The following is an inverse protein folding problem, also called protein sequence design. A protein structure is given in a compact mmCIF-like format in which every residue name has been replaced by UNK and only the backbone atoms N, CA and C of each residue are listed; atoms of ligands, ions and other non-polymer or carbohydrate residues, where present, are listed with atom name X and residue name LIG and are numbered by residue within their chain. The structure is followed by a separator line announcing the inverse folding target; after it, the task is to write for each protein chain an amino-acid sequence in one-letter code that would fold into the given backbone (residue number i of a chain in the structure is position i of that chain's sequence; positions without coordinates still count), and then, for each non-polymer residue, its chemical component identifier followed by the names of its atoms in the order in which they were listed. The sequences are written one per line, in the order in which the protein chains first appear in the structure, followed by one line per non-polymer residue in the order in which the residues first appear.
data_IF_645785798689
#
_entry.id   IF_645785798689
#
_cell.length_a   1.000
_cell.length_b   1.000
_cell.length_c   1.000
_cell.angle_alpha   90.00
_cell.angle_beta   90.00
_cell.angle_gamma   90.00
#
_symmetry.space_group_name_H-M   'P 1'
#
loop_
_entity.id
_entity.type
_entity.pdbx_description
1 polymer ?
#
# COMPACT_ATOMS: atom_id res chain seq x y z
N UNK A 1 1.61 19.26 -13.37
CA UNK A 1 2.33 17.84 -13.23
C UNK A 1 3.13 17.70 -14.58
N UNK A 2 3.54 17.89 -15.67
CA UNK A 2 4.67 17.74 -16.60
C UNK A 2 5.88 18.04 -16.08
N UNK A 3 6.22 19.41 -15.16
CA UNK A 3 6.85 19.80 -14.99
C UNK A 3 7.68 19.43 -13.43
N UNK A 4 7.17 19.04 -13.22
CA UNK A 4 7.04 18.34 -11.54
C UNK A 4 7.44 16.88 -11.98
N UNK A 5 7.02 16.09 -12.75
CA UNK A 5 7.24 14.89 -12.80
C UNK A 5 8.71 14.87 -13.73
N UNK A 6 8.81 15.51 -14.89
CA UNK A 6 10.14 16.04 -15.37
C UNK A 6 11.41 16.31 -14.51
N UNK A 7 10.95 17.00 -13.39
CA UNK A 7 12.12 17.94 -12.77
C UNK A 7 12.29 16.56 -11.57
N UNK A 8 11.71 15.45 -11.45
CA UNK A 8 11.85 14.63 -10.67
C UNK A 8 12.41 13.31 -11.25
N UNK A 9 12.05 13.28 -12.59
CA UNK A 9 12.70 11.93 -13.73
C UNK A 9 14.49 12.48 -13.94
N UNK A 10 14.88 13.68 -13.94
CA UNK A 10 15.70 14.63 -14.54
C UNK A 10 16.62 15.06 -13.15
N UNK A 11 16.16 15.39 -11.68
CA UNK A 11 17.02 14.83 -10.92
C UNK A 11 17.39 13.73 -10.27
N UNK A 12 16.47 12.61 -10.52
CA UNK A 12 16.99 10.92 -10.06
C UNK A 12 18.11 10.67 -11.39
N UNK A 13 17.80 11.02 -12.32
CA UNK A 13 19.09 11.02 -13.35
C UNK A 13 20.40 11.50 -12.88
N UNK A 14 19.95 12.91 -12.64
CA UNK A 14 21.51 13.30 -11.84
C UNK A 14 22.11 12.73 -11.12
N UNK A 15 21.55 12.04 -9.86
CA UNK A 15 22.07 11.69 -8.76
C UNK A 15 22.58 10.42 -9.12
N UNK A 16 21.57 9.66 -9.94
CA UNK A 16 22.12 7.61 -10.09
C UNK A 16 23.15 7.82 -11.24
N UNK A 17 22.52 8.72 -12.42
CA UNK A 17 23.52 8.44 -13.70
C UNK A 17 24.98 8.17 -13.32
N UNK A 18 25.61 9.07 -11.96
CA UNK A 18 27.00 9.54 -12.12
C UNK A 18 27.55 8.04 -11.41
N UNK A 19 27.02 7.44 -10.62
CA UNK A 19 26.57 6.31 -9.71
C UNK A 19 27.13 4.93 -11.06
N UNK A 20 25.77 4.67 -11.57
CA UNK A 20 25.69 3.98 -12.52
C UNK A 20 26.54 3.72 -13.63
N UNK A 21 27.54 5.16 -13.94
CA UNK A 21 28.51 5.20 -14.76
C UNK A 21 29.98 4.88 -14.67
N UNK A 22 30.13 5.33 -13.51
CA UNK A 22 31.35 4.96 -12.78
C UNK A 22 31.49 3.59 -11.95
N UNK A 23 30.60 3.13 -11.34
CA UNK A 23 30.59 2.32 -10.43
C UNK A 23 28.74 0.80 -10.41
N UNK A 24 28.88 0.78 -11.98
CA UNK A 24 27.80 -0.29 -12.36
C UNK A 24 27.50 -1.52 -11.45
N UNK A 25 28.69 -2.22 -11.28
CA UNK A 25 28.58 -3.38 -10.15
C UNK A 25 28.16 -2.83 -8.87
N UNK A 26 28.83 -1.91 -8.68
CA UNK A 26 28.22 -1.44 -6.93
C UNK A 26 26.59 -0.88 -7.40
N UNK A 27 26.28 -0.51 -8.22
CA UNK A 27 24.66 0.23 -7.85
C UNK A 27 23.96 -1.48 -8.63
N UNK A 28 24.43 -2.01 -8.97
CA UNK A 28 23.51 -3.26 -9.72
C UNK A 28 23.42 -4.48 -8.63
N UNK A 29 24.31 -3.90 -7.71
CA UNK A 29 24.65 -4.87 -6.26
C UNK A 29 23.48 -5.21 -5.32
N UNK A 30 22.58 -3.98 -5.24
CA UNK A 30 21.14 -3.62 -4.19
C UNK A 30 20.18 -4.77 -4.81
N UNK A 31 20.09 -4.92 -6.34
CA UNK A 31 19.38 -5.27 -7.51
C UNK A 31 19.25 -6.97 -7.40
N UNK A 32 20.51 -7.14 -7.61
CA UNK A 32 21.08 -8.34 -7.50
C UNK A 32 21.42 -9.32 -6.28
N UNK A 33 21.35 -8.39 -4.63
CA UNK A 33 21.26 -9.10 -3.57
C UNK A 33 19.94 -9.61 -3.43
N UNK A 34 18.79 -8.50 -3.69
CA UNK A 34 17.57 -8.38 -3.56
C UNK A 34 16.89 -9.86 -4.53
N UNK A 35 17.25 -10.29 -6.06
CA UNK A 35 16.74 -11.18 -6.51
C UNK A 35 16.75 -12.11 -6.00
N UNK A 36 18.70 -12.93 -5.67
CA UNK A 36 18.97 -13.80 -5.11
C UNK A 36 18.28 -14.52 -3.82
N UNK A 37 18.10 -13.08 -2.56
CA UNK A 37 18.08 -13.14 -1.43
C UNK A 37 16.80 -14.59 -1.41
N UNK A 38 16.58 -15.49 -0.29
CA UNK A 38 15.54 -16.61 -0.11
C UNK A 38 14.47 -15.42 0.46
N UNK A 39 13.54 -16.00 1.05
CA UNK A 39 12.93 -15.53 1.79
C UNK A 39 13.10 -15.15 3.47
N UNK A 40 12.41 -14.24 4.04
CA UNK A 40 12.95 -13.41 5.20
C UNK A 40 12.57 -14.19 6.13
N UNK A 41 12.58 -14.30 7.69
CA UNK A 41 12.62 -15.52 8.11
C UNK A 41 10.64 -14.50 8.86
N UNK A 42 10.80 -12.96 8.70
CA UNK A 42 10.02 -12.13 9.10
C UNK A 42 8.39 -12.10 8.15
N UNK A 43 8.71 -13.12 6.83
CA UNK A 43 7.70 -12.64 5.79
C UNK A 43 6.44 -13.84 6.19
N UNK A 44 5.59 -13.30 5.20
CA UNK A 44 4.06 -14.06 5.44
C UNK A 44 4.71 -15.38 4.84
N UNK A 45 5.16 -15.69 3.95
CA UNK A 45 6.32 -16.87 3.41
C UNK A 45 6.27 -17.99 4.47
N UNK A 46 7.48 -17.45 5.31
CA UNK A 46 7.93 -17.83 6.50
C UNK A 46 7.04 -19.02 7.20
N UNK A 47 6.13 -17.76 7.68
CA UNK A 47 5.32 -17.95 8.75
C UNK A 47 4.04 -19.24 7.80
N UNK A 48 3.60 -18.88 6.85
CA UNK A 48 3.00 -20.46 5.87
C UNK A 48 3.84 -21.18 6.66
N UNK A 49 5.10 -21.43 5.94
CA UNK A 49 6.15 -22.39 5.83
C UNK A 49 6.31 -23.39 7.18
N UNK A 50 5.88 -22.49 8.21
CA UNK A 50 6.62 -22.30 9.88
C UNK A 50 4.83 -23.20 10.36
N UNK A 51 4.17 -23.05 10.33
CA UNK A 51 2.68 -23.32 10.48
C UNK A 51 2.01 -24.61 9.41
N UNK A 52 2.20 -24.63 8.29
CA UNK A 52 2.29 -25.66 7.45
C UNK A 52 2.83 -26.92 7.07
N UNK A 53 3.98 -26.82 7.13
CA UNK A 53 4.78 -27.77 6.80
C UNK A 53 4.97 -27.36 5.19
N UNK A 54 4.64 -26.41 4.59
CA UNK A 54 5.24 -26.53 3.31
C UNK A 54 6.54 -25.91 3.12
N UNK A 55 7.19 -26.78 1.58
CA UNK A 55 8.44 -26.38 1.67
C UNK A 55 8.65 -25.80 0.65
N UNK A 56 8.31 -24.34 0.82
CA UNK A 56 7.89 -23.28 -0.41
C UNK A 56 8.13 -23.79 -1.65
N UNK A 57 7.98 -22.69 -2.52
CA UNK A 57 7.28 -22.19 -3.96
C UNK A 57 8.59 -23.33 -4.90
N UNK A 58 10.02 -22.75 -4.61
CA UNK A 58 11.15 -23.66 -4.83
C UNK A 58 11.85 -24.62 -4.14
N UNK A 59 11.79 -25.84 -3.90
CA UNK A 59 12.49 -26.62 -3.15
C UNK A 59 13.36 -27.39 -3.20
N UNK A 60 14.07 -26.84 -4.67
CA UNK A 60 15.56 -27.56 -5.11
C UNK A 60 16.19 -26.73 -5.72
N UNK A 61 16.12 -25.22 -4.68
CA UNK A 61 17.64 -24.57 -5.54
C UNK A 61 19.02 -24.48 -4.70
N UNK A 62 19.62 -24.96 -6.11
CA UNK A 62 21.27 -24.88 -5.64
C UNK A 62 21.60 -23.12 -4.61
N UNK A 63 22.37 -24.06 -4.43
CA UNK A 63 23.20 -22.41 -4.15
C UNK A 63 23.42 -21.25 -4.89
N UNK A 64 23.27 -20.11 -3.91
CA UNK A 64 23.19 -18.75 -4.75
C UNK A 64 21.93 -18.61 -6.14
N UNK A 65 21.16 -19.00 -6.32
CA UNK A 65 20.33 -19.36 -7.33
C UNK A 65 19.08 -18.41 -7.07
N UNK A 66 18.27 -17.47 -8.01
CA UNK A 66 17.14 -16.72 -7.63
C UNK A 66 15.84 -17.94 -7.70
N UNK A 67 15.55 -17.54 -6.74
CA UNK A 67 13.68 -18.59 -6.36
C UNK A 67 13.53 -17.57 -7.39
N UNK A 68 12.69 -18.31 -8.67
CA UNK A 68 12.33 -17.51 -9.33
C UNK A 68 10.32 -17.41 -9.88
N UNK A 69 10.47 -19.30 -8.67
CA UNK A 69 8.93 -19.01 -8.59
C UNK A 69 8.67 -17.76 -7.49
N UNK A 70 8.90 -17.90 -6.34
CA UNK A 70 8.37 -17.38 -5.09
C UNK A 70 8.76 -15.57 -6.12
N UNK A 71 9.71 -15.16 -6.69
CA UNK A 71 9.98 -13.75 -7.34
C UNK A 71 9.25 -13.49 -8.31
N UNK A 72 8.03 -14.63 -8.95
CA UNK A 72 7.37 -14.10 -9.91
C UNK A 72 5.86 -14.34 -8.95
N UNK A 73 5.39 -14.66 -7.40
CA UNK A 73 4.57 -14.88 -7.07
C UNK A 73 3.78 -13.61 -6.18
N UNK A 74 5.46 -13.38 -5.53
CA UNK A 74 5.37 -12.22 -5.35
C UNK A 74 5.16 -10.45 -6.28
N UNK A 75 5.67 -10.54 -7.26
CA UNK A 75 5.33 -9.96 -7.96
C UNK A 75 4.16 -9.53 -8.80
N UNK A 76 3.07 -10.87 -8.72
CA UNK A 76 2.24 -11.06 -9.28
C UNK A 76 1.19 -10.12 -8.31
N UNK A 77 1.48 -10.88 -7.20
CA UNK A 77 0.79 -10.54 -5.81
C UNK A 77 0.63 -9.23 -5.61
N UNK A 78 2.27 -8.33 -5.77
CA UNK A 78 2.30 -6.93 -5.44
C UNK A 78 1.14 -6.44 -6.97
N UNK A 79 1.73 -6.70 -8.11
CA UNK A 79 0.87 -5.99 -9.38
C UNK A 79 -0.64 -6.04 -8.77
N UNK A 80 -1.38 -7.32 -8.17
CA UNK A 80 -2.52 -7.61 -8.32
C UNK A 80 -3.35 -6.51 -6.77
N UNK A 81 -2.51 -6.25 -5.50
CA UNK A 81 -2.71 -5.01 -4.83
C UNK A 81 -2.80 -3.65 -5.50
N UNK A 82 -1.43 -3.78 -6.56
CA UNK A 82 -1.54 -2.30 -7.10
C UNK A 82 -2.84 -1.93 -7.89
N UNK A 83 -3.43 -3.24 -8.76
CA UNK A 83 -4.52 -3.00 -9.40
C UNK A 83 -5.71 -2.65 -8.38
N UNK A 84 -6.06 -3.35 -7.75
CA UNK A 84 -6.83 -3.32 -6.47
C UNK A 84 -7.09 -2.09 -5.29
N UNK A 85 -6.11 -1.44 -5.74
CA UNK A 85 -5.85 0.03 -4.98
C UNK A 85 -5.96 0.91 -6.34
N UNK A 86 -5.86 0.97 -7.04
CA UNK A 86 -6.37 1.50 -8.54
C UNK A 86 -7.33 1.44 -8.61
N UNK A 87 -8.20 0.55 -8.17
CA UNK A 87 -9.87 0.35 -8.30
C UNK A 87 -10.60 0.83 -7.55
N UNK A 88 -9.77 0.90 -6.14
CA UNK A 88 -10.29 1.93 -5.13
C UNK A 88 -10.50 3.02 -5.03
N UNK A 89 -9.19 3.57 -5.65
CA UNK A 89 -8.79 5.00 -5.97
C UNK A 89 -10.01 5.97 -6.75
N UNK A 90 -10.47 4.99 -7.55
CA UNK A 90 -11.04 5.31 -8.84
C UNK A 90 -12.76 5.09 -8.73
N UNK A 91 -12.68 4.10 -7.62
CA UNK A 91 -14.06 3.73 -7.12
C UNK A 91 -14.51 4.63 -6.19
N UNK A 92 -13.97 5.13 -5.26
CA UNK A 92 -13.97 6.14 -3.93
C UNK A 92 -15.01 7.12 -4.03
N UNK A 93 -15.93 7.45 -3.05
CA UNK A 93 -17.00 8.37 -3.62
C UNK A 93 -16.29 10.14 -3.76
N UNK A 94 -15.06 10.26 -3.40
CA UNK A 94 -14.39 11.68 -3.41
C UNK A 94 -13.12 11.15 -3.34
N UNK A 95 -12.40 12.07 -3.73
CA UNK A 95 -10.97 11.87 -4.33
C UNK A 95 -10.21 11.14 -2.79
N UNK A 96 -9.52 9.86 -2.89
CA UNK A 96 -8.86 10.04 -1.63
C UNK A 96 -7.71 10.91 -1.40
N UNK A 97 -7.24 10.76 -0.36
CA UNK A 97 -6.00 11.41 0.12
C UNK A 97 -4.49 10.55 -0.22
N UNK A 98 -3.32 11.38 -0.73
CA UNK A 98 -2.17 11.20 -1.36
C UNK A 98 -1.31 9.98 -0.07
N UNK A 99 -1.19 10.45 0.81
CA UNK A 99 -0.96 9.98 1.85
C UNK A 99 -1.46 8.24 2.33
N UNK A 100 -3.37 8.39 2.02
CA UNK A 100 -3.95 6.85 2.05
C UNK A 100 -3.26 6.27 0.75
N UNK A 101 -3.35 6.83 0.18
CA UNK A 101 -3.02 5.54 -1.32
C UNK A 101 -1.40 5.18 -1.37
N UNK A 102 -0.54 6.24 -1.02
CA UNK A 102 0.76 6.18 -0.43
C UNK A 102 0.96 4.79 0.25
N UNK A 103 0.17 4.67 1.81
CA UNK A 103 0.23 3.90 2.28
C UNK A 103 -0.02 2.78 2.39
N UNK A 104 -1.68 2.31 1.77
CA UNK A 104 -1.82 1.35 1.30
C UNK A 104 -0.98 0.54 0.28
N UNK A 105 0.12 1.51 -1.31
CA UNK A 105 0.76 1.05 -1.71
C UNK A 105 2.17 0.55 -0.97
N UNK A 106 2.69 1.04 0.46
CA UNK A 106 3.76 0.61 0.89
C UNK A 106 3.30 -0.99 1.51
N UNK A 107 2.07 -0.74 2.32
CA UNK A 107 1.83 -1.73 3.11
C UNK A 107 1.62 -2.78 2.42
N UNK A 108 0.91 -2.90 1.01
CA UNK A 108 0.58 -3.98 0.03
C UNK A 108 2.11 -4.49 -0.14
N UNK A 109 3.23 -3.55 -0.54
CA UNK A 109 4.30 -3.87 -0.90
C UNK A 109 5.01 -4.41 0.06
N UNK A 110 5.33 -4.12 1.36
CA UNK A 110 5.70 -4.99 2.40
C UNK A 110 4.53 -6.57 2.78
N UNK A 111 3.82 -6.58 2.43
CA UNK A 111 2.67 -7.77 2.81
C UNK A 111 2.72 -8.89 1.98
N UNK A 112 2.87 -7.83 0.58
CA UNK A 112 3.21 -9.33 -0.75
C UNK A 112 5.09 -9.90 -0.87
N UNK A 113 6.01 -8.50 -0.58
CA UNK A 113 7.59 -8.68 -0.27
C UNK A 113 8.13 -10.20 0.64
N UNK A 114 9.24 -10.85 0.02
CA UNK A 114 9.60 -11.59 0.42
C UNK A 114 10.42 -11.46 1.30
N UNK A 115 10.87 -10.59 1.41
CA UNK A 115 11.69 -9.42 2.88
C UNK A 115 10.77 -8.26 3.05
N UNK A 116 10.81 -8.44 4.95
CA UNK A 116 10.08 -7.65 5.42
C UNK A 116 10.86 -7.75 6.75
N UNK A 117 12.22 -6.41 6.67
CA UNK A 117 12.91 -6.28 7.46
C UNK A 117 11.76 -5.36 8.65
N UNK A 118 12.09 -4.96 10.71
CA UNK A 118 11.49 -3.74 11.01
C UNK A 118 11.86 -2.57 10.68
N UNK A 119 12.96 -2.23 9.84
CA UNK A 119 13.16 -1.42 9.54
C UNK A 119 12.18 -0.87 8.16
N UNK A 120 11.69 -1.32 7.51
CA UNK A 120 10.66 -1.56 6.65
C UNK A 120 8.92 -1.12 7.42
N UNK A 121 9.23 -1.39 8.58
CA UNK A 121 7.80 -0.97 8.93
C UNK A 121 7.65 0.39 9.61
N UNK A 122 9.33 1.03 9.96
CA UNK A 122 9.31 2.99 10.09
C UNK A 122 9.00 3.55 8.76
N UNK A 123 8.78 3.05 7.15
CA UNK A 123 8.54 3.56 6.45
C UNK A 123 6.80 3.56 6.66
N UNK A 124 6.01 2.67 6.85
CA UNK A 124 4.88 3.06 7.41
C UNK A 124 4.50 4.19 8.37
N UNK A 125 5.21 4.35 9.35
CA UNK A 125 5.43 5.31 10.34
C UNK A 125 4.42 6.97 10.08
N UNK A 126 5.13 7.53 9.01
CA UNK A 126 4.85 8.85 8.68
C UNK A 126 3.51 8.87 8.24
N UNK A 127 3.47 7.83 7.10
CA UNK A 127 2.13 7.57 6.59
C UNK A 127 0.59 7.11 6.82
N UNK A 128 1.20 5.97 7.58
CA UNK A 128 0.20 6.28 8.62
C UNK A 128 -0.40 6.72 9.87
N UNK A 129 0.43 7.68 10.25
CA UNK A 129 0.28 9.13 10.91
C UNK A 129 -0.60 9.86 9.93
N UNK A 130 -0.29 10.44 8.78
CA UNK A 130 -1.10 10.91 7.69
C UNK A 130 -2.20 10.66 7.45
N UNK A 131 -1.90 9.04 6.83
CA UNK A 131 -3.60 8.53 6.03
C UNK A 131 -4.57 8.68 7.60
N UNK A 132 -4.38 7.75 8.89
CA UNK A 132 -5.37 7.47 9.73
C UNK A 132 -4.73 8.29 10.85
N UNK A 133 -5.28 9.85 11.17
CA UNK A 133 -5.12 10.05 12.22
C UNK A 133 -5.62 9.72 13.76
N UNK A 134 -6.15 8.87 14.09
CA UNK A 134 -6.04 7.85 15.01
C UNK A 134 -5.32 7.75 16.26
N UNK A 135 -4.63 8.66 16.85
CA UNK A 135 -3.69 8.22 17.72
C UNK A 135 -3.47 6.62 18.69
N UNK A 136 -4.60 6.12 19.00
CA UNK A 136 -5.16 5.20 19.65
C UNK A 136 -4.47 3.94 19.01
N UNK A 137 -5.71 4.03 17.71
CA UNK A 137 -5.04 2.42 17.04
C UNK A 137 -3.41 2.71 16.40
N UNK A 138 -2.75 3.69 16.19
CA UNK A 138 -1.79 3.91 15.78
C UNK A 138 -0.52 3.40 17.31
N UNK A 139 -0.74 4.05 17.64
CA UNK A 139 0.30 3.48 19.10
C UNK A 139 -0.14 2.05 19.87
N UNK A 140 -1.38 1.55 19.42
CA UNK A 140 -1.26 0.26 19.38
C UNK A 140 -0.75 -0.53 18.20
N UNK A 141 -0.78 -0.37 16.99
CA UNK A 141 0.48 -0.97 16.18
C UNK A 141 1.79 -0.86 16.06
N UNK A 142 1.89 0.21 16.59
CA UNK A 142 3.61 0.73 16.55
C UNK A 142 4.27 -0.07 17.89
N UNK A 143 3.37 -0.77 19.18
CA UNK A 143 3.42 -1.21 20.01
C UNK A 143 3.46 -2.86 19.97
N UNK A 144 2.90 -3.29 18.87
CA UNK A 144 2.65 -4.76 18.52
C UNK A 144 3.78 -4.80 17.85
N UNK A 145 4.27 -3.85 16.42
CA UNK A 145 5.46 -3.95 16.17
C UNK A 145 7.03 -3.51 16.53
N UNK A 146 6.98 -2.71 17.50
CA UNK A 146 8.15 -2.69 18.65
C UNK A 146 8.28 -3.86 19.53
N UNK A 147 6.84 -4.99 19.68
CA UNK A 147 7.15 -5.83 21.01
C UNK A 147 7.54 -7.29 19.78
N UNK A 148 7.57 -7.29 18.66
CA UNK A 148 8.28 -8.39 17.67
C UNK A 148 9.66 -8.24 17.51
N UNK A 149 10.33 -7.09 18.42
CA UNK A 149 11.88 -7.23 18.20
C UNK A 149 11.90 -8.39 19.38
N UNK A 150 11.53 -8.25 20.22
CA UNK A 150 11.71 -9.45 21.44
C UNK A 150 11.80 -11.15 21.38
N UNK A 151 10.88 -11.74 20.57
CA UNK A 151 10.73 -13.09 20.00
C UNK A 151 11.92 -13.11 18.87
N UNK A 152 12.25 -12.12 18.29
CA UNK A 152 12.70 -11.62 17.13
C UNK A 152 14.27 -12.05 17.76
N UNK A 153 14.69 -11.06 18.64
CA UNK A 153 16.12 -11.22 19.21
C UNK A 153 16.07 -12.91 20.15
N UNK A 154 15.46 -13.07 20.54
CA UNK A 154 15.67 -14.51 21.17
C UNK A 154 15.68 -15.82 20.18
N UNK A 155 15.11 -15.67 18.87
CA UNK A 155 15.29 -16.56 17.75
C UNK A 155 16.81 -16.45 17.38
N UNK A 156 17.50 -15.16 17.32
CA UNK A 156 18.32 -14.91 16.72
C UNK A 156 19.86 -15.36 17.56
N UNK A 157 19.42 -14.42 18.75
CA UNK A 157 20.35 -14.79 20.03
C UNK A 157 20.77 -15.65 20.84
N UNK A 158 19.26 -16.59 20.86
CA UNK A 158 19.13 -17.72 22.13
C UNK A 158 20.09 -18.16 22.05
N UNK A 159 20.49 -18.54 23.54
CA UNK A 159 21.32 -19.40 23.88
C UNK A 159 20.95 -20.85 23.14
N UNK A 160 21.28 -22.17 23.40
CA UNK A 160 20.43 -23.46 22.93
C UNK A 160 19.50 -24.11 24.19
N UNK A 161 19.84 -23.39 25.17
CA UNK A 161 19.03 -24.13 26.12
C UNK A 161 17.94 -23.31 26.86
N UNK A 162 17.59 -22.19 26.08
CA UNK A 162 16.76 -20.32 26.21
C UNK A 162 16.23 -20.05 24.50
N UNK A 163 16.06 -20.73 24.12
CA UNK A 163 15.21 -20.36 22.73
C UNK A 163 13.89 -20.72 22.68
N UNK A 164 13.39 -19.36 22.88
CA UNK A 164 11.26 -19.30 22.56
C UNK A 164 11.34 -20.49 21.17
N UNK A 165 10.09 -20.98 21.24
CA UNK A 165 9.80 -21.67 20.27
C UNK A 165 9.57 -21.07 19.05
N UNK A 166 10.15 -21.66 17.33
CA UNK A 166 9.83 -21.23 16.72
C UNK A 166 8.45 -20.31 16.11
N UNK A 167 7.53 -21.03 16.75
CA UNK A 167 5.80 -20.64 16.45
C UNK A 167 5.37 -19.10 17.69
N UNK A 168 6.38 -19.22 18.70
CA UNK A 168 6.34 -17.61 18.77
C UNK A 168 6.59 -16.75 18.30
N UNK A 169 7.49 -17.11 17.85
CA UNK A 169 8.19 -15.63 16.90
C UNK A 169 7.54 -16.03 15.44
N UNK A 170 6.88 -16.59 14.65
CA UNK A 170 5.90 -16.73 13.80
C UNK A 170 4.47 -16.46 14.06
N UNK A 171 4.37 -16.40 15.47
CA UNK A 171 2.78 -15.81 16.01
C UNK A 171 2.80 -14.47 16.08
N UNK A 172 4.10 -14.15 16.45
CA UNK A 172 3.96 -12.10 16.64
C UNK A 172 4.21 -11.57 15.10
N UNK A 173 5.13 -12.14 14.37
CA UNK A 173 5.07 -11.99 13.02
C UNK A 173 3.53 -12.09 12.16
N UNK A 174 2.37 -12.96 12.65
CA UNK A 174 0.99 -13.15 12.03
C UNK A 174 0.34 -11.93 12.70
N UNK A 175 0.79 -11.50 13.88
CA UNK A 175 -0.10 -10.87 14.79
C UNK A 175 0.51 -9.28 14.15
N UNK A 176 1.49 -8.76 13.90
CA UNK A 176 2.01 -8.05 13.47
C UNK A 176 1.46 -7.34 11.65
N UNK A 177 1.46 -8.91 10.73
CA UNK A 177 0.94 -9.02 9.45
C UNK A 177 -1.20 -8.38 9.81
N UNK A 178 -1.38 -9.72 10.65
CA UNK A 178 -2.73 -8.38 11.18
C UNK A 178 -3.16 -7.73 11.62
N UNK A 179 -2.47 -6.58 12.09
CA UNK A 179 -2.63 -5.24 12.69
C UNK A 179 -2.61 -4.37 11.04
N UNK A 180 -1.32 -4.69 10.59
CA UNK A 180 -1.20 -3.99 9.31
C UNK A 180 -1.89 -4.30 8.44
N UNK A 181 -2.94 -5.29 8.04
CA UNK A 181 -4.31 -5.20 7.08
C UNK A 181 -5.24 -5.04 7.57
N UNK A 182 -5.55 -4.49 9.05
CA UNK A 182 -6.67 -3.98 9.69
C UNK A 182 -6.53 -2.10 9.81
N UNK A 183 -5.24 -2.03 9.84
CA UNK A 183 -4.88 -0.81 9.19
C UNK A 183 -5.66 -0.25 7.93
N UNK A 184 -5.01 -1.25 6.94
CA UNK A 184 -5.19 -0.98 5.20
C UNK A 184 -6.77 -0.94 5.63
N UNK A 185 -7.65 -1.90 6.17
CA UNK A 185 -9.22 -1.80 6.14
C UNK A 185 -9.57 -0.56 6.77
N UNK A 186 -9.36 -0.06 7.38
CA UNK A 186 -9.31 0.73 8.46
C UNK A 186 -9.54 2.37 7.27
N UNK A 187 -8.36 2.60 6.32
CA UNK A 187 -8.10 3.72 5.32
C UNK A 187 -9.20 3.12 4.42
N UNK A 188 -9.20 2.16 4.10
CA UNK A 188 -10.25 2.08 2.95
C UNK A 188 -11.52 2.09 3.31
N UNK A 189 -11.80 1.56 4.35
CA UNK A 189 -13.13 2.25 5.31
C UNK A 189 -13.70 3.69 5.07
N UNK A 190 -12.35 4.60 5.42
CA UNK A 190 -12.09 5.78 5.32
C UNK A 190 -12.33 6.48 4.05
N UNK A 191 -11.59 5.96 3.02
CA UNK A 191 -11.90 6.31 1.51
C UNK A 191 -13.38 6.17 0.93
N UNK A 192 -14.01 5.15 2.03
CA UNK A 192 -15.25 4.99 1.09
C UNK A 192 -16.53 5.63 1.79
N UNK A 193 -15.92 6.11 3.19
CA UNK A 193 -17.01 6.59 4.20
C UNK A 193 -16.40 8.16 4.32
N UNK A 194 -15.73 8.98 3.40
CA UNK A 194 -15.52 10.22 4.01
C UNK A 194 -16.00 11.02 4.80
N UNK A 195 -17.28 10.65 5.37
CA UNK A 195 -17.73 11.41 6.50
C UNK A 195 -16.73 11.10 7.91
N UNK A 196 -15.99 10.32 8.02
CA UNK A 196 -15.66 9.60 8.63
C UNK A 196 -14.17 9.74 8.66
N UNK A 197 -13.72 10.97 8.18
CA UNK A 197 -12.34 11.49 7.71
C UNK A 197 -12.14 12.85 8.63
N UNK A 198 -11.50 12.67 9.89
CA UNK A 198 -10.82 13.43 10.66
C UNK A 198 -10.43 14.80 10.03
N UNK A 199 -9.69 14.34 8.83
CA UNK A 199 -8.31 15.41 8.29
C UNK A 199 -9.76 16.38 7.57
N UNK A 200 -10.85 15.82 7.04
CA UNK A 200 -11.66 16.76 6.02
C UNK A 200 -13.11 17.56 7.13
N UNK A 201 -12.59 17.25 8.31
CA UNK A 201 -14.20 17.42 9.59
C UNK A 201 -14.94 17.14 8.75
N UNK A 202 -15.59 15.97 8.46
CA UNK A 202 -16.66 15.73 8.47
C UNK A 202 -17.28 16.59 6.89
N UNK A 203 -16.02 16.62 5.91
CA UNK A 203 -16.70 17.57 5.07
C UNK A 203 -16.42 18.81 4.63
N UNK A 204 -16.19 19.59 6.21
CA UNK A 204 -16.29 21.06 6.46
C UNK A 204 -14.90 21.48 5.18
N UNK A 205 -13.98 20.87 5.20
CA UNK A 205 -12.71 21.34 4.63
C UNK A 205 -12.78 20.28 3.59
N UNK A 206 -11.63 20.83 2.27
CA UNK A 206 -11.15 19.55 1.95
C UNK A 206 -9.65 19.31 2.06
N UNK A 207 -8.77 18.38 1.56
CA UNK A 207 -7.60 17.52 1.60
C UNK A 207 -6.18 19.15 1.89
N UNK A 208 -5.91 19.11 2.98
CA UNK A 208 -5.08 20.50 3.56
C UNK A 208 -3.47 19.84 2.80
N UNK A 209 -3.28 18.39 2.26
CA UNK A 209 -2.12 18.33 1.45
C UNK A 209 -2.73 18.48 0.29
N UNK A 210 -3.90 18.77 -0.19
CA UNK A 210 -4.38 19.11 -2.13
C UNK A 210 -3.36 19.94 -2.72
N UNK A 211 -3.02 21.03 -2.10
CA UNK A 211 -2.27 21.79 -2.45
C UNK A 211 -2.99 23.06 -3.94
N UNK A 212 -2.33 22.41 -5.08
CA UNK A 212 -3.02 23.05 -6.23
C UNK A 212 -4.35 22.36 -6.75
N UNK A 213 -4.98 21.62 -5.73
CA UNK A 213 -6.00 20.54 -5.81
C UNK A 213 -7.26 21.14 -5.01
N UNK A 214 -6.76 21.96 -3.86
CA UNK A 214 -7.92 22.63 -3.00
C UNK A 214 -8.89 22.87 -3.43
N UNK A 215 -10.20 22.54 -2.71
CA UNK A 215 -11.50 23.00 -3.35
C UNK A 215 -11.99 22.68 -5.11
N UNK A 216 -10.67 21.90 -5.87
CA UNK A 216 -11.00 21.59 -6.95
C UNK A 216 -12.37 20.19 -7.45
N UNK A 217 -13.05 20.32 -8.28
CA UNK A 217 -14.18 19.34 -8.39
C UNK A 217 -13.46 18.20 -8.94
N UNK A 218 -13.81 16.72 -8.14
CA UNK A 218 -13.33 15.23 -9.00
C UNK A 218 -13.99 15.87 -10.03
N UNK A 219 -12.90 14.81 -10.83
CA UNK A 219 -13.03 14.68 -12.22
C UNK A 219 -12.82 13.29 -12.50
N UNK A 220 -13.05 12.41 -12.49
CA UNK A 220 -12.81 10.92 -13.20
C UNK A 220 -12.03 11.17 -14.72
N UNK A 221 -11.44 10.07 -14.54
CA UNK A 221 -10.70 9.94 -16.55
C UNK A 221 -11.94 9.83 -17.41
N UNK A 222 -11.81 11.09 -18.37
CA UNK A 222 -12.52 10.77 -19.53
C UNK A 222 -13.05 8.90 -19.96
N UNK A 223 -11.88 8.49 -20.03
CA UNK A 223 -11.69 6.82 -20.52
C UNK A 223 -12.40 6.09 -19.65
N UNK A 224 -13.11 6.13 -17.73
CA UNK A 224 -13.44 5.70 -17.10
C UNK A 224 -14.80 4.59 -17.52
N UNK A 225 -15.23 3.44 -17.56
CA UNK A 225 -16.53 3.52 -17.90
C UNK A 225 -17.77 3.55 -16.63
N UNK A 226 -18.64 3.92 -16.87
CA UNK A 226 -19.86 4.74 -16.14
C UNK A 226 -20.01 3.56 -15.04
N UNK A 227 -19.92 2.55 -15.21
CA UNK A 227 -19.80 1.60 -13.80
C UNK A 227 -18.77 1.51 -12.71
N UNK A 228 -18.03 1.98 -13.32
CA UNK A 228 -16.20 2.44 -12.31
C UNK A 228 -16.59 3.66 -11.79
N UNK A 229 -17.27 4.74 -12.24
CA UNK A 229 -17.66 5.98 -11.33
C UNK A 229 -18.29 5.94 -9.87
N UNK A 230 -17.96 6.93 -9.22
CA UNK A 230 -18.93 7.28 -8.08
C UNK A 230 -20.14 7.57 -8.09
N UNK A 231 -21.05 7.28 -7.51
CA UNK A 231 -22.67 7.38 -7.58
C UNK A 231 -22.96 8.41 -8.04
N UNK A 232 -22.37 9.35 -7.76
CA UNK A 232 -22.64 10.48 -7.71
C UNK A 232 -22.04 11.65 -8.87
N UNK A 233 -21.19 10.94 -9.82
CA UNK A 233 -20.70 11.66 -10.93
C UNK A 233 -21.84 10.77 -11.94
N UNK A 234 -22.70 9.63 -11.67
CA UNK A 234 -23.59 9.23 -12.33
C UNK A 234 -24.32 9.83 -12.56
N UNK A 235 -24.95 10.30 -11.44
CA UNK A 235 -26.52 11.19 -11.71
C UNK A 235 -26.38 12.49 -12.26
N UNK A 236 -24.92 12.90 -12.22
CA UNK A 236 -24.39 14.39 -13.33
C UNK A 236 -24.81 14.00 -15.02
N UNK A 237 -24.65 12.91 -14.90
CA UNK A 237 -24.25 12.77 -16.73
C UNK A 237 -25.78 11.93 -17.13
N UNK A 238 -26.94 11.80 -16.46
CA UNK A 238 -28.34 11.86 -17.08
C UNK A 238 -28.79 12.83 -17.63
N UNK A 239 -28.83 12.26 -18.79
CA UNK A 239 -29.72 13.83 -19.65
C UNK A 239 -30.80 14.17 -18.90
N UNK A 240 -31.15 15.05 -18.48
CA UNK A 240 -32.54 15.86 -18.10
C UNK A 240 -33.57 15.73 -18.89
N UNK A 241 -34.78 14.56 -18.72
CA UNK A 241 -35.71 14.57 -19.33
C UNK A 241 -36.10 16.05 -19.52
N UNK A 242 -36.08 16.02 -21.35
CA UNK A 242 -36.82 17.31 -21.84
C UNK A 242 -38.50 17.03 -21.47
N UNK A 243 -39.13 18.02 -20.17
CA UNK A 243 -40.07 17.67 -19.99
C UNK A 243 -40.99 18.77 -21.11
N UNK A 244 -42.05 18.06 -21.63
CA UNK A 244 -42.65 18.69 -22.61
C UNK A 244 -43.41 20.10 -21.80
N UNK A 245 -42.96 20.95 -22.13
CA UNK A 245 -43.45 22.64 -22.38
C UNK A 245 -44.22 22.38 -23.28
N UNK A 246 -45.49 21.49 -23.75
CA UNK A 246 -46.70 22.14 -24.55
C UNK A 246 -47.95 22.41 -23.71
N UNK A 247 -47.89 23.27 -23.31
CA UNK A 247 -49.32 24.05 -22.79
C UNK A 247 -50.33 24.50 -24.42
N UNK A 248 -50.88 23.77 -24.27
CA UNK A 248 -52.44 24.02 -25.30
C UNK A 248 -52.80 25.62 -25.01
N UNK A 249 -52.29 26.55 -25.97
CA UNK A 249 -52.42 27.53 -25.73
C UNK A 249 -54.10 27.61 -25.99
N UNK A 250 -55.18 28.50 -24.83
CA UNK A 250 -56.23 28.70 -25.09
C UNK A 250 -56.37 29.78 -25.77
N UNK A 251 -56.97 30.00 -26.95
CA UNK A 251 -57.41 30.90 -27.73
C UNK A 251 -59.05 31.20 -27.32
N UNK A 252 -59.50 32.45 -27.44
CA UNK A 252 -61.03 32.69 -26.85
C UNK A 252 -61.76 31.90 -27.40
#
# INVERSE_FOLDING_TARGET
MGRTAAAAVVTWLLVNLPVLVFFPRGWSEFFRLNTRRGDDMDSLYNVVKSFTGWRGFDPKLGFWQPPTVLNTVVAVLFVTCCAAIAFITLTAPRRPRVAQVVFLVVAAFLLTNKVWSPQFSLWLVPLAVLALPHRRVLLAWMTIDALVWVPRMYYLYGNPNRSLPEQFFTTTVLLRDVAVIALCALVIRQIYRPDEDLVRWGGRVDDPAGGPFDRAPDAPPRWLPDWLRPVGSRRASAPVPEDADEQPALAP
#
